data_IF_211830107025
#
_entry.id   IF_211830107025
#
_cell.length_a   1.000
_cell.length_b   1.000
_cell.length_c   1.000
_cell.angle_alpha   90.00
_cell.angle_beta   90.00
_cell.angle_gamma   90.00
#
_symmetry.space_group_name_H-M   'P 1'
#
loop_
_entity.id
_entity.type
_entity.pdbx_description
1 polymer ?
#
# COMPACT_ATOMS: atom_id res chain seq x y z
N UNK A 1 -22.84 8.53 -14.44
CA UNK A 1 -22.70 8.73 -13.32
C UNK A 1 -21.83 7.42 -12.52
N UNK A 2 -21.23 7.41 -11.70
CA UNK A 2 -20.97 6.05 -11.05
C UNK A 2 -22.23 5.63 -10.05
N UNK A 3 -23.00 4.79 -10.21
CA UNK A 3 -23.68 4.48 -8.87
C UNK A 3 -22.85 3.42 -8.07
N UNK A 4 -22.64 4.39 -6.50
CA UNK A 4 -21.51 3.92 -5.49
C UNK A 4 -21.77 2.65 -4.84
N UNK A 5 -23.40 2.85 -4.76
CA UNK A 5 -23.69 1.62 -3.97
C UNK A 5 -23.70 0.46 -5.23
N UNK A 6 -24.09 0.75 -5.96
CA UNK A 6 -24.23 -0.88 -7.00
C UNK A 6 -22.65 -1.15 -6.40
N UNK A 7 -21.84 -0.21 -6.58
CA UNK A 7 -20.33 -1.01 -7.42
C UNK A 7 -19.66 -1.26 -5.73
N UNK A 8 -20.24 -0.33 -4.88
CA UNK A 8 -20.00 -1.75 -3.23
C UNK A 8 -20.69 -2.35 -2.91
N UNK A 9 -22.10 -3.07 -3.35
CA UNK A 9 -22.40 -4.26 -3.25
C UNK A 9 -21.89 -5.15 -4.60
N UNK A 10 -21.14 -5.22 -5.53
CA UNK A 10 -20.85 -5.26 -6.45
C UNK A 10 -19.29 -6.29 -6.14
N UNK A 11 -18.58 -5.20 -5.43
CA UNK A 11 -17.40 -5.58 -4.64
C UNK A 11 -17.67 -6.48 -3.63
N UNK A 12 -18.40 -5.93 -2.55
CA UNK A 12 -18.90 -6.96 -1.36
C UNK A 12 -19.11 -8.66 -1.74
N UNK A 13 -19.81 -8.52 -2.64
CA UNK A 13 -20.13 -10.23 -3.75
C UNK A 13 -18.88 -10.65 -4.20
N UNK A 14 -18.05 -10.10 -4.87
CA UNK A 14 -16.79 -10.71 -5.18
C UNK A 14 -15.62 -10.95 -4.20
N UNK A 15 -15.69 -10.03 -3.09
CA UNK A 15 -15.00 -10.34 -1.96
C UNK A 15 -15.75 -11.83 -0.97
N UNK A 16 -16.94 -11.94 -0.91
CA UNK A 16 -17.36 -12.95 -0.33
C UNK A 16 -17.25 -14.33 -1.23
N UNK A 17 -17.21 -14.09 -2.59
CA UNK A 17 -17.09 -15.25 -3.67
C UNK A 17 -15.41 -15.69 -4.03
N UNK A 18 -14.83 -14.63 -3.59
CA UNK A 18 -13.21 -14.81 -4.05
C UNK A 18 -12.28 -16.23 -3.71
N UNK A 19 -11.94 -16.98 -4.35
CA UNK A 19 -11.06 -18.27 -4.25
C UNK A 19 -9.76 -17.72 -4.12
N UNK A 20 -9.20 -18.56 -3.67
CA UNK A 20 -7.17 -18.15 -3.85
C UNK A 20 -7.14 -19.54 -4.39
N UNK A 21 -6.43 -19.50 -5.36
CA UNK A 21 -5.55 -20.69 -6.01
C UNK A 21 -4.43 -21.56 -4.75
N UNK A 22 -4.75 -22.86 -4.43
CA UNK A 22 -4.10 -23.21 -3.43
C UNK A 22 -2.25 -23.08 -3.32
N UNK A 23 -2.04 -23.52 -5.10
CA UNK A 23 -0.51 -22.93 -5.02
C UNK A 23 -0.21 -21.58 -4.44
N UNK A 24 -1.04 -20.20 -4.53
CA UNK A 24 -0.26 -19.69 -4.37
C UNK A 24 -0.99 -18.97 -2.76
N UNK A 25 -1.43 -20.07 -1.65
CA UNK A 25 -1.59 -19.64 -0.32
C UNK A 25 -0.65 -19.32 0.64
N UNK A 26 1.01 -20.13 -0.07
CA UNK A 26 2.17 -19.68 0.67
C UNK A 26 2.35 -18.64 0.85
N UNK A 27 2.81 -18.36 -0.45
CA UNK A 27 3.16 -16.75 -1.10
C UNK A 27 2.35 -15.95 -0.40
N UNK A 28 0.95 -16.21 -0.20
CA UNK A 28 -0.03 -14.66 0.25
C UNK A 28 -0.04 -14.76 2.05
N UNK A 29 0.29 -15.83 2.62
CA UNK A 29 0.70 -15.84 3.51
C UNK A 29 2.19 -15.50 4.31
N UNK A 30 3.03 -15.57 3.49
CA UNK A 30 4.52 -14.86 3.81
C UNK A 30 3.84 -13.49 3.56
N UNK A 31 3.65 -12.83 2.40
CA UNK A 31 3.28 -11.31 2.30
C UNK A 31 2.14 -11.10 3.48
N UNK A 32 1.27 -11.83 3.72
CA UNK A 32 0.59 -10.70 4.54
C UNK A 32 1.77 -11.35 6.02
N UNK A 33 2.02 -12.29 6.78
CA UNK A 33 3.16 -11.65 7.75
C UNK A 33 4.21 -10.58 7.89
N UNK A 34 4.77 -10.60 6.49
CA UNK A 34 5.31 -9.27 6.34
C UNK A 34 4.52 -8.06 6.77
N UNK A 35 3.64 -7.90 6.07
CA UNK A 35 2.63 -6.91 6.31
C UNK A 35 2.00 -6.56 7.84
N UNK A 36 1.68 -7.19 8.61
CA UNK A 36 1.36 -7.40 10.11
C UNK A 36 2.19 -7.27 10.97
N UNK A 37 3.89 -7.83 10.56
CA UNK A 37 4.55 -7.34 11.11
C UNK A 37 4.88 -6.14 12.30
N UNK A 38 5.11 -5.84 13.45
CA UNK A 38 4.33 -5.13 14.26
C UNK A 38 5.23 -3.66 14.11
N UNK A 39 6.26 -3.77 13.34
CA UNK A 39 7.19 -2.18 13.15
C UNK A 39 6.42 -2.03 11.62
N UNK A 40 6.42 -3.12 10.55
CA UNK A 40 5.05 -2.11 9.78
C UNK A 40 3.86 -1.95 10.29
N UNK A 41 3.02 -2.47 10.69
CA UNK A 41 1.97 -1.99 10.93
C UNK A 41 2.35 -1.20 11.24
N UNK A 42 2.81 -0.61 12.63
CA UNK A 42 2.96 0.64 13.33
C UNK A 42 2.60 1.78 12.28
N UNK A 43 3.78 1.73 11.33
CA UNK A 43 4.28 2.52 10.11
C UNK A 43 2.57 2.69 9.31
N UNK A 44 2.03 1.63 9.35
CA UNK A 44 0.52 1.87 8.42
C UNK A 44 -0.51 2.31 9.18
N UNK A 45 -0.52 2.10 10.60
CA UNK A 45 -1.47 2.81 11.27
C UNK A 45 -1.50 3.94 11.39
N UNK A 46 -0.03 4.84 11.43
CA UNK A 46 0.55 6.33 11.63
C UNK A 46 -0.31 7.14 10.50
N UNK A 47 -0.11 6.53 9.37
CA UNK A 47 -0.32 6.95 8.03
C UNK A 47 -2.16 6.65 7.73
N UNK A 48 -2.47 5.92 8.28
CA UNK A 48 -4.19 5.53 8.56
C UNK A 48 -4.41 6.81 9.56
N UNK A 49 -4.01 6.51 10.55
CA UNK A 49 -4.55 8.06 11.17
C UNK A 49 -4.36 9.64 10.25
N UNK A 50 -3.34 9.61 9.88
CA UNK A 50 -3.40 10.86 9.35
C UNK A 50 -4.42 10.82 7.74
N UNK A 51 -4.93 10.19 7.23
CA UNK A 51 -5.42 9.97 6.19
C UNK A 51 -6.64 9.74 6.08
N UNK A 52 -7.32 9.04 7.53
CA UNK A 52 -8.71 8.01 7.23
C UNK A 52 -8.40 6.82 6.42
N UNK A 53 -7.70 6.61 5.86
CA UNK A 53 -7.96 5.04 4.99
C UNK A 53 -7.15 4.46 5.98
N UNK A 54 -8.32 3.04 5.93
CA UNK A 54 -7.62 1.63 6.94
C UNK A 54 -5.88 0.79 6.73
N UNK A 55 -5.67 1.29 7.61
CA UNK A 55 -4.27 0.64 7.88
C UNK A 55 -3.62 -0.51 6.92
N UNK A 56 -4.93 -1.51 7.07
CA UNK A 56 -4.06 -2.70 5.98
C UNK A 56 -4.63 -2.31 4.34
N UNK A 57 -5.15 -1.57 4.01
CA UNK A 57 -5.57 -1.28 2.20
C UNK A 57 -4.06 -0.26 2.04
N UNK A 58 -3.70 0.69 2.87
CA UNK A 58 -2.34 1.35 3.08
C UNK A 58 -0.86 -0.07 2.68
N UNK A 59 -1.11 -0.86 4.08
CA UNK A 59 0.05 -2.09 3.43
C UNK A 59 0.01 -2.73 2.50
N UNK A 60 -1.54 -2.98 2.01
CA UNK A 60 -1.60 -3.74 0.52
C UNK A 60 -0.63 -2.80 -0.53
N UNK A 61 -1.17 -1.73 -0.49
CA UNK A 61 -1.07 -0.89 -1.95
C UNK A 61 0.74 -0.47 -1.45
N UNK A 62 1.36 -0.72 -0.49
CA UNK A 62 2.77 -0.61 -0.39
C UNK A 62 3.44 -1.56 -0.79
N UNK A 63 2.78 -2.69 -0.70
CA UNK A 63 3.16 -4.25 -1.03
C UNK A 63 3.17 -4.19 -2.81
N UNK A 64 2.11 -3.79 -3.54
CA UNK A 64 1.88 -3.66 -4.76
C UNK A 64 2.81 -2.90 -5.51
N UNK A 65 3.10 -1.54 -4.88
CA UNK A 65 3.72 -0.15 -5.49
C UNK A 65 5.14 -0.27 -5.65
N UNK A 66 5.47 -1.00 -4.29
CA UNK A 66 6.90 -0.89 -3.64
C UNK A 66 7.56 -1.86 -3.10
N UNK A 67 6.78 -3.36 -3.26
CA UNK A 67 6.86 -4.17 -2.54
C UNK A 67 7.56 -4.73 -1.17
N UNK A 68 6.64 -3.52 -0.34
CA UNK A 68 7.07 -2.92 0.77
C UNK A 68 7.95 -2.53 1.14
N UNK A 69 9.12 -1.92 0.07
CA UNK A 69 10.26 -1.48 0.37
C UNK A 69 9.62 0.37 0.93
N UNK A 70 10.75 0.65 2.14
CA UNK A 70 10.60 1.52 2.54
C UNK A 70 11.83 2.88 2.22
N UNK A 71 12.35 2.26 1.08
CA UNK A 71 13.22 3.10 0.58
C UNK A 71 12.66 3.97 -0.68
N UNK A 72 11.80 3.19 -1.66
CA UNK A 72 11.08 3.60 -2.60
C UNK A 72 10.10 4.41 -2.38
N UNK A 73 9.73 5.39 -3.62
CA UNK A 73 8.60 6.27 -3.63
C UNK A 73 7.11 4.90 -4.50
N UNK A 74 6.00 5.40 -3.99
CA UNK A 74 4.64 4.55 -4.54
C UNK A 74 4.71 5.21 -6.10
N UNK A 75 5.07 6.22 -6.50
CA UNK A 75 4.68 6.61 -7.86
C UNK A 75 5.81 5.67 -9.06
N UNK A 76 6.77 5.71 -8.84
CA UNK A 76 7.92 5.44 -9.54
C UNK A 76 8.64 4.42 -9.63
N UNK A 77 8.61 4.09 -8.10
CA UNK A 77 9.59 3.20 -7.40
C UNK A 77 10.77 3.12 -7.18
N UNK A 78 10.95 4.44 -7.83
CA UNK A 78 12.67 5.04 -7.62
C UNK A 78 12.50 5.43 -5.90
N UNK A 79 13.98 5.76 -5.62
CA UNK A 79 14.20 5.95 -3.72
C UNK A 79 13.85 7.11 -3.54
N UNK A 80 13.13 7.28 -2.70
CA UNK A 80 12.22 8.54 -2.31
C UNK A 80 13.56 9.64 -2.29
N UNK A 81 14.41 9.35 -1.65
CA UNK A 81 14.96 10.79 -1.66
C UNK A 81 15.96 11.10 -2.90
N UNK A 82 15.97 10.68 -3.23
CA UNK A 82 16.25 11.20 -4.68
C UNK A 82 15.40 11.24 -6.07
N UNK A 83 16.05 12.67 -7.17
CA UNK A 83 14.74 12.70 -8.17
C UNK A 83 14.34 11.45 -8.92
N UNK A 84 13.48 11.29 -9.75
CA UNK A 84 13.31 10.14 -9.96
C UNK A 84 13.55 10.03 -11.52
N UNK A 85 14.14 8.70 -12.09
CA UNK A 85 14.64 8.31 -13.37
C UNK A 85 13.58 7.96 -14.56
N UNK A 86 12.65 6.98 -13.84
CA UNK A 86 11.39 6.55 -14.24
C UNK A 86 10.60 7.53 -14.41
N UNK A 87 9.40 7.43 -15.09
CA UNK A 87 8.63 8.11 -16.05
C UNK A 87 7.30 8.19 -14.80
N UNK A 88 6.82 9.05 -14.48
CA UNK A 88 6.97 10.42 -14.91
C UNK A 88 8.39 11.04 -14.09
N UNK A 89 9.59 11.43 -14.73
CA UNK A 89 10.62 11.81 -14.36
C UNK A 89 10.47 13.27 -13.97
N UNK A 90 11.72 13.29 -13.03
CA UNK A 90 12.46 14.20 -12.22
C UNK A 90 11.33 14.88 -11.40
N UNK A 91 10.68 14.08 -10.52
CA UNK A 91 9.76 14.04 -9.06
C UNK A 91 10.42 13.54 -8.41
N UNK A 92 10.35 14.51 -6.98
CA UNK A 92 11.07 14.02 -5.75
C UNK A 92 12.65 14.78 -5.64
N UNK A 93 13.31 15.03 -5.00
CA UNK A 93 13.32 13.92 -3.80
C UNK A 93 12.25 14.58 -3.01
N UNK A 94 12.00 13.10 -2.21
CA UNK A 94 10.36 13.32 -1.45
C UNK A 94 10.81 12.91 -0.14
N UNK A 95 9.75 13.78 1.13
CA UNK A 95 10.43 14.09 2.42
C UNK A 95 9.66 12.79 3.11
N UNK A 96 10.84 12.45 3.91
CA UNK A 96 10.20 11.65 4.65
C UNK A 96 9.29 10.75 5.97
N UNK A 97 8.10 10.27 5.22
CA UNK A 97 7.37 10.66 6.74
C UNK A 97 7.57 10.49 8.24
N UNK A 98 7.84 11.43 8.93
CA UNK A 98 7.75 11.12 10.49
C UNK A 98 8.78 12.39 10.69
N UNK A 99 8.99 13.82 9.66
CA UNK A 99 9.78 14.93 10.49
C UNK A 99 8.37 16.25 10.31
N UNK A 100 7.29 15.78 10.89
CA UNK A 100 6.63 17.01 11.10
C UNK A 100 7.56 17.73 11.63
N UNK A 101 8.30 18.76 11.17
CA UNK A 101 8.59 20.05 12.21
C UNK A 101 7.32 20.66 12.39
N UNK A 102 7.30 21.01 14.07
CA UNK A 102 6.30 21.45 14.30
C UNK A 102 6.54 22.93 14.36
#
# INVERSE_FOLDING_TARGET
>A
MINIALLKNANAHRWQDMRVIAGLMAVIDKTASRLIDPDAKARYVAVANRTSVPWFVIAVIHEREASQSWKANLAQGDPWNAVSIHIPRGRGPFRKLGRCRG
#
